data_IF_161734856002
#
_entry.id   IF_161734856002
#
_cell.length_a   1.000
_cell.length_b   1.000
_cell.length_c   1.000
_cell.angle_alpha   90.00
_cell.angle_beta   90.00
_cell.angle_gamma   90.00
#
_symmetry.space_group_name_H-M   'P 1'
#
loop_
_entity.id
_entity.type
_entity.pdbx_description
1 polymer ?
#
# COMPACT_ATOMS: atom_id res chain seq x y z
N UNK A 1 16.41 -48.12 -37.06
CA UNK A 1 16.90 -47.37 -37.46
C UNK A 1 16.21 -46.32 -37.33
N UNK A 2 15.78 -45.65 -36.12
CA UNK A 2 14.82 -44.41 -35.67
C UNK A 2 15.41 -43.49 -35.84
N UNK A 3 14.65 -42.42 -36.68
CA UNK A 3 14.58 -41.31 -36.76
C UNK A 3 14.24 -40.15 -35.84
N UNK A 4 15.80 -39.76 -35.05
CA UNK A 4 15.03 -38.34 -34.07
C UNK A 4 14.61 -37.63 -34.89
N UNK A 5 13.06 -37.19 -33.55
CA UNK A 5 12.59 -35.92 -34.41
C UNK A 5 13.48 -34.83 -33.88
N UNK A 6 13.64 -33.64 -34.15
CA UNK A 6 14.05 -32.23 -33.56
C UNK A 6 13.43 -32.31 -32.37
N UNK A 7 14.01 -31.31 -31.59
CA UNK A 7 13.79 -30.74 -29.89
C UNK A 7 12.82 -29.54 -30.09
N UNK A 8 11.78 -29.22 -29.80
CA UNK A 8 10.33 -28.59 -29.90
C UNK A 8 11.10 -27.91 -28.91
N UNK A 9 11.92 -26.42 -29.60
CA UNK A 9 12.09 -25.16 -28.99
C UNK A 9 11.69 -24.29 -29.51
N UNK A 10 10.35 -23.85 -29.18
CA UNK A 10 9.28 -22.48 -29.25
C UNK A 10 7.83 -22.85 -28.56
N UNK A 11 8.28 -21.36 -27.28
CA UNK A 11 6.98 -20.47 -26.82
C UNK A 11 6.38 -21.55 -25.64
N UNK A 12 7.21 -21.63 -24.11
CA UNK A 12 6.70 -21.47 -23.08
C UNK A 12 7.70 -20.36 -22.20
N UNK A 13 7.34 -19.28 -22.84
CA UNK A 13 7.59 -18.12 -21.31
C UNK A 13 7.00 -18.37 -20.35
N UNK A 14 7.95 -18.65 -19.29
CA UNK A 14 7.02 -19.47 -18.52
C UNK A 14 6.54 -18.57 -17.58
N UNK A 15 5.14 -18.35 -16.47
CA UNK A 15 3.98 -17.00 -16.24
C UNK A 15 5.57 -16.39 -15.43
N UNK A 16 6.44 -16.64 -15.03
CA UNK A 16 7.78 -16.08 -13.88
C UNK A 16 8.14 -14.80 -14.78
N UNK A 17 8.08 -15.30 -16.03
CA UNK A 17 8.90 -13.87 -16.65
C UNK A 17 7.72 -13.05 -17.06
N UNK A 18 6.49 -13.06 -16.98
CA UNK A 18 5.78 -11.87 -17.46
C UNK A 18 5.62 -11.44 -15.98
N UNK A 19 5.61 -11.89 -15.24
CA UNK A 19 5.32 -11.09 -13.06
C UNK A 19 6.62 -9.95 -13.14
N UNK A 20 8.04 -10.13 -14.08
CA UNK A 20 9.46 -9.60 -13.81
C UNK A 20 9.61 -8.51 -15.19
N UNK A 21 8.70 -8.58 -16.41
CA UNK A 21 9.21 -8.06 -17.71
C UNK A 21 9.81 -6.58 -17.25
N UNK A 22 9.37 -5.67 -16.50
CA UNK A 22 9.70 -4.56 -16.09
C UNK A 22 10.59 -4.75 -15.12
N UNK A 23 11.34 -5.18 -14.32
CA UNK A 23 11.62 -4.77 -13.06
C UNK A 23 12.98 -5.04 -12.93
N UNK A 24 13.92 -4.21 -12.60
CA UNK A 24 15.51 -3.83 -12.50
C UNK A 24 15.81 -4.77 -11.02
N UNK A 25 16.60 -5.54 -10.62
CA UNK A 25 17.27 -5.49 -9.74
C UNK A 25 18.50 -5.44 -10.34
N UNK A 26 19.39 -4.55 -9.01
CA UNK A 26 20.80 -4.46 -9.31
C UNK A 26 21.86 -5.07 -8.38
N UNK A 27 21.59 -6.41 -8.28
CA UNK A 27 21.83 -7.50 -7.69
C UNK A 27 21.92 -8.76 -8.37
N UNK A 28 22.92 -9.88 -7.86
CA UNK A 28 22.64 -11.02 -8.88
C UNK A 28 21.85 -12.14 -7.96
N UNK A 29 20.95 -13.27 -8.85
CA UNK A 29 20.55 -14.46 -8.16
C UNK A 29 21.11 -14.74 -7.06
N UNK A 30 23.11 -15.12 -7.84
CA UNK A 30 23.63 -15.61 -6.40
C UNK A 30 24.13 -14.76 -5.55
N UNK A 31 23.83 -13.30 -5.29
CA UNK A 31 23.88 -12.76 -4.11
C UNK A 31 22.64 -12.93 -3.34
N UNK A 32 21.56 -13.00 -4.02
CA UNK A 32 20.01 -13.28 -3.18
C UNK A 32 20.33 -14.93 -2.79
N UNK A 33 20.79 -15.80 -3.07
CA UNK A 33 21.69 -17.15 -2.50
C UNK A 33 22.02 -17.12 -1.31
N UNK A 34 23.17 -16.06 -1.70
CA UNK A 34 24.18 -16.31 -0.72
C UNK A 34 23.38 -15.80 1.12
N UNK A 35 22.54 -15.12 1.17
CA UNK A 35 21.66 -13.88 1.59
C UNK A 35 20.27 -15.25 2.58
N UNK A 36 19.84 -16.43 1.69
CA UNK A 36 18.72 -17.17 1.98
C UNK A 36 19.48 -17.86 3.26
N UNK A 37 20.52 -18.65 3.32
CA UNK A 37 21.21 -19.61 4.67
C UNK A 37 20.37 -21.07 3.82
N UNK A 38 20.89 -21.75 5.05
CA UNK A 38 20.55 -23.06 4.36
C UNK A 38 19.01 -23.50 4.62
N UNK A 39 18.15 -23.12 5.49
CA UNK A 39 16.75 -23.58 5.55
C UNK A 39 15.82 -22.47 5.03
N UNK A 40 15.35 -23.37 4.32
CA UNK A 40 14.41 -23.42 3.34
C UNK A 40 12.70 -22.70 3.70
N UNK A 41 12.64 -21.24 4.07
CA UNK A 41 11.09 -21.26 4.81
C UNK A 41 10.12 -20.73 4.20
N UNK A 42 8.98 -22.05 3.90
CA UNK A 42 8.38 -21.41 3.19
C UNK A 42 6.77 -20.25 3.75
N UNK A 43 6.32 -18.92 2.78
CA UNK A 43 5.39 -18.09 2.94
C UNK A 43 4.59 -18.14 2.30
N UNK A 44 3.34 -19.34 2.72
CA UNK A 44 2.38 -19.51 1.99
C UNK A 44 1.12 -18.33 1.96
N UNK A 45 0.68 -17.87 2.96
CA UNK A 45 0.33 -16.52 2.91
C UNK A 45 0.61 -15.53 1.71
N UNK A 46 1.57 -14.76 2.06
CA UNK A 46 2.65 -13.74 1.20
C UNK A 46 2.47 -14.63 -0.05
N UNK A 47 2.75 -15.70 -0.32
CA UNK A 47 2.65 -15.96 -1.73
C UNK A 47 1.20 -16.35 -2.48
N UNK A 48 0.43 -16.53 -2.21
CA UNK A 48 -0.96 -16.60 -2.52
C UNK A 48 -1.60 -15.22 -2.83
N UNK A 49 -1.22 -14.80 -1.63
CA UNK A 49 -1.72 -13.16 -1.57
C UNK A 49 -1.19 -12.38 -2.74
N UNK A 50 0.21 -12.88 -2.25
CA UNK A 50 0.65 -11.40 -3.91
C UNK A 50 0.42 -11.89 -5.24
N UNK A 51 0.46 -13.38 -5.36
CA UNK A 51 0.08 -14.05 -6.86
C UNK A 51 -1.31 -13.79 -6.91
N UNK A 52 -2.16 -13.86 -6.09
CA UNK A 52 -3.79 -13.13 -6.22
C UNK A 52 -3.53 -11.53 -6.65
N UNK A 53 -3.20 -10.86 -5.44
CA UNK A 53 -2.96 -9.18 -5.97
C UNK A 53 -2.41 -9.07 -7.34
N UNK A 54 -1.73 -9.52 -7.82
CA UNK A 54 -1.15 -9.47 -9.14
C UNK A 54 -2.15 -10.04 -9.82
N UNK A 55 -2.57 -11.16 -9.96
CA UNK A 55 -4.12 -11.57 -10.79
C UNK A 55 -4.95 -10.32 -11.05
N UNK A 56 -5.27 -9.78 -9.89
CA UNK A 56 -6.61 -8.79 -9.42
C UNK A 56 -5.85 -7.58 -10.50
N UNK A 57 -4.89 -7.40 -10.07
CA UNK A 57 -4.67 -6.02 -11.14
C UNK A 57 -4.03 -6.29 -12.19
N UNK A 58 -4.12 -7.02 -12.62
CA UNK A 58 -4.08 -6.69 -14.29
C UNK A 58 -5.66 -7.53 -14.55
N UNK A 59 -6.42 -8.40 -14.21
CA UNK A 59 -7.94 -8.48 -14.50
C UNK A 59 -9.23 -7.65 -14.72
N UNK A 60 -9.08 -6.82 -13.14
CA UNK A 60 -10.15 -6.11 -12.98
C UNK A 60 -9.68 -4.27 -13.43
N UNK A 61 -11.13 -4.09 -13.95
CA UNK A 61 -10.49 -2.35 -14.28
C UNK A 61 -9.81 -1.21 -12.76
N UNK A 62 -10.23 -1.90 -12.08
CA UNK A 62 -9.06 -0.95 -10.35
C UNK A 62 -9.82 -2.07 -9.20
N UNK A 63 -8.84 -2.05 -8.69
CA UNK A 63 -8.81 -2.96 -7.17
C UNK A 63 -9.20 -1.55 -5.56
N UNK A 64 -10.75 -1.47 -5.21
CA UNK A 64 -10.93 -0.65 -4.15
C UNK A 64 -10.75 -1.54 -3.29
N UNK A 65 -10.44 -0.54 -2.07
CA UNK A 65 -10.26 -1.13 -0.78
C UNK A 65 -10.42 -0.12 0.45
N UNK A 66 -10.94 -0.52 1.50
CA UNK A 66 -10.58 0.33 2.89
C UNK A 66 -9.53 -0.06 3.90
N UNK A 67 -9.34 0.82 4.43
CA UNK A 67 -7.86 0.51 4.97
C UNK A 67 -8.59 -0.10 6.76
N UNK A 68 -7.60 -1.25 7.33
CA UNK A 68 -8.78 -2.06 8.34
C UNK A 68 -7.25 -2.07 9.21
N UNK A 69 -7.70 -1.77 10.98
CA UNK A 69 -6.20 -2.27 11.79
C UNK A 69 -7.22 -3.12 12.78
N UNK A 70 -8.24 -4.11 12.38
CA UNK A 70 -8.81 -5.04 13.33
C UNK A 70 -8.98 -6.15 12.33
N UNK A 71 -8.69 -7.34 12.81
CA UNK A 71 -9.39 -8.71 12.16
C UNK A 71 -11.04 -8.85 11.45
N UNK A 72 -11.92 -8.25 12.92
CA UNK A 72 -12.81 -7.80 12.19
C UNK A 72 -13.52 -7.29 11.18
N UNK A 73 -12.82 -6.12 11.10
CA UNK A 73 -13.04 -4.60 9.98
C UNK A 73 -12.19 -5.79 8.42
N UNK A 74 -11.50 -6.63 8.71
CA UNK A 74 -11.14 -7.02 7.32
C UNK A 74 -12.09 -8.40 6.71
N UNK A 75 -12.60 -9.46 7.76
CA UNK A 75 -13.47 -9.95 7.69
C UNK A 75 -14.78 -9.33 6.85
N UNK A 76 -15.59 -8.38 7.83
CA UNK A 76 -16.59 -7.66 6.83
C UNK A 76 -16.55 -6.88 5.55
N UNK A 77 -15.00 -6.68 5.20
CA UNK A 77 -14.87 -5.87 4.19
C UNK A 77 -14.79 -7.15 3.22
N UNK A 78 -13.80 -8.13 3.71
CA UNK A 78 -14.30 -9.50 2.82
C UNK A 78 -15.88 -10.14 2.45
N UNK A 79 -16.28 -10.48 3.46
CA UNK A 79 -17.57 -10.54 3.19
C UNK A 79 -18.73 -9.61 2.58
N UNK A 80 -18.50 -8.37 2.51
CA UNK A 80 -19.22 -6.92 1.92
C UNK A 80 -18.36 -7.26 0.28
N UNK A 81 -17.78 -8.27 -0.12
CA UNK A 81 -17.27 -8.62 -1.72
C UNK A 81 -15.90 -7.76 -1.79
N UNK A 82 -15.12 -6.87 -1.15
CA UNK A 82 -14.29 -6.21 -1.01
C UNK A 82 -13.08 -7.69 -1.49
N UNK A 83 -12.15 -7.35 -2.66
CA UNK A 83 -10.91 -8.69 -2.81
C UNK A 83 -9.88 -8.39 -2.44
N UNK A 84 -9.44 -7.40 -1.66
CA UNK A 84 -8.05 -7.20 -1.05
C UNK A 84 -8.44 -6.11 -0.03
N UNK A 85 -7.48 -5.72 0.85
CA UNK A 85 -7.29 -5.32 2.00
C UNK A 85 -6.83 -4.08 1.92
N UNK A 86 -6.86 -2.99 2.62
CA UNK A 86 -5.45 -2.03 2.88
C UNK A 86 -5.32 -1.98 4.31
N UNK A 87 -3.67 -1.31 4.69
CA UNK A 87 -3.21 -1.61 6.24
C UNK A 87 -2.66 -0.53 6.42
N UNK A 88 -3.25 0.69 7.28
CA UNK A 88 -2.78 2.09 7.03
C UNK A 88 -1.75 2.11 8.46
N UNK A 89 -0.88 2.29 7.70
CA UNK A 89 -0.12 2.94 9.04
C UNK A 89 -0.34 3.96 10.20
N UNK A 90 -1.09 5.08 9.17
CA UNK A 90 -1.82 6.01 10.66
C UNK A 90 -2.51 5.10 11.49
N UNK A 91 -3.16 4.26 10.69
CA UNK A 91 -4.54 3.64 11.42
C UNK A 91 -3.70 2.67 12.51
N UNK A 92 -2.46 1.95 12.40
CA UNK A 92 -2.13 1.36 13.35
C UNK A 92 -1.01 2.49 14.53
N UNK A 93 -0.73 3.88 14.18
CA UNK A 93 -0.33 4.49 14.54
C UNK A 93 -1.55 5.29 15.91
N UNK A 94 -2.55 5.53 15.63
CA UNK A 94 -3.73 5.81 16.05
C UNK A 94 -4.42 4.66 17.49
N UNK A 95 -4.03 4.11 17.11
CA UNK A 95 -5.34 2.70 17.78
C UNK A 95 -5.01 1.38 17.28
N UNK A 96 -3.72 0.85 16.57
CA UNK A 96 -3.81 -0.69 16.83
C UNK A 96 -2.23 -0.41 17.00
N UNK A 97 -1.35 -0.12 17.58
CA UNK A 97 0.36 -0.11 17.72
C UNK A 97 0.88 -0.55 18.51
N UNK A 98 2.04 -1.76 18.64
CA UNK A 98 2.60 -2.56 20.00
C UNK A 98 2.93 -1.10 21.21
N UNK A 99 2.91 -0.08 21.34
CA UNK A 99 3.30 0.60 21.96
C UNK A 99 2.18 1.09 23.09
N UNK A 100 0.96 0.56 22.66
CA UNK A 100 -0.35 0.96 23.27
C UNK A 100 -0.88 2.34 23.36
N UNK A 101 0.01 2.97 22.69
CA UNK A 101 -0.26 4.50 22.62
C UNK A 101 -1.07 5.07 21.81
N UNK A 102 -1.85 6.07 21.60
CA UNK A 102 -2.47 6.49 20.51
C UNK A 102 -1.60 7.85 19.57
N UNK A 103 -0.79 7.45 18.82
CA UNK A 103 0.04 8.67 18.10
C UNK A 103 -0.56 9.41 16.61
N UNK A 104 0.56 10.54 16.52
CA UNK A 104 0.31 10.84 15.39
C UNK A 104 0.78 9.99 13.90
N UNK A 105 0.79 10.21 13.15
CA UNK A 105 1.28 9.63 11.64
C UNK A 105 2.73 10.47 11.82
N UNK A 106 3.51 9.92 12.44
CA UNK A 106 5.40 10.23 12.40
C UNK A 106 5.83 9.17 12.36
N UNK A 107 5.68 7.99 12.59
CA UNK A 107 6.49 6.51 12.12
C UNK A 107 7.37 6.59 14.16
N UNK A 108 6.42 7.23 15.17
CA UNK A 108 6.43 7.06 16.57
C UNK A 108 6.72 5.39 17.20
N UNK A 109 5.57 4.67 16.54
CA UNK A 109 5.41 3.28 16.83
C UNK A 109 6.65 2.51 16.38
N UNK A 110 6.25 1.60 17.30
CA UNK A 110 7.60 0.10 17.14
C UNK A 110 7.47 -0.47 15.78
N UNK A 111 8.01 -0.64 14.92
CA UNK A 111 8.54 -0.83 13.54
C UNK A 111 7.69 -2.23 13.19
N UNK A 112 7.68 -3.22 14.09
CA UNK A 112 7.32 -4.84 14.38
C UNK A 112 5.44 -4.19 14.19
N UNK A 113 4.92 -3.46 14.40
CA UNK A 113 3.52 -2.85 15.08
C UNK A 113 2.77 -3.42 13.69
N UNK A 114 2.62 -2.67 12.09
CA UNK A 114 2.02 -3.16 11.26
C UNK A 114 2.08 -4.95 11.00
N UNK A 115 3.37 -5.54 10.46
CA UNK A 115 3.34 -6.69 11.01
C UNK A 115 2.39 -7.68 11.83
N UNK A 116 2.73 -7.07 13.05
CA UNK A 116 1.69 -7.82 14.05
C UNK A 116 0.42 -7.82 13.57
N UNK A 117 -0.17 -6.50 12.99
CA UNK A 117 -1.65 -6.27 12.65
C UNK A 117 -1.56 -6.94 11.35
N UNK A 118 -0.79 -7.11 10.44
CA UNK A 118 -1.39 -8.34 9.28
C UNK A 118 -1.51 -9.55 9.39
N UNK A 119 -0.57 -10.12 10.60
CA UNK A 119 -0.47 -11.52 11.56
C UNK A 119 -2.12 -11.38 11.95
N UNK A 120 -2.61 -10.35 12.29
CA UNK A 120 -3.84 -10.68 13.26
C UNK A 120 -4.97 -10.35 11.97
N UNK A 121 -5.07 -10.00 10.95
CA UNK A 121 -5.79 -9.77 9.94
C UNK A 121 -6.03 -11.30 9.15
N UNK A 122 -5.02 -11.70 8.81
CA UNK A 122 -4.60 -12.97 7.90
C UNK A 122 -5.42 -14.18 9.25
N UNK A 123 -4.72 -14.14 10.36
CA UNK A 123 -5.68 -15.18 11.46
C UNK A 123 -7.23 -15.12 11.30
N UNK A 124 -7.71 -14.14 10.95
CA UNK A 124 -9.35 -13.71 11.27
C UNK A 124 -9.81 -14.18 10.25
N UNK A 125 -9.42 -13.93 9.05
CA UNK A 125 -9.54 -14.04 7.73
C UNK A 125 -9.41 -15.92 7.75
N UNK A 126 -8.57 -16.46 8.39
CA UNK A 126 -8.43 -17.75 8.15
C UNK A 126 -9.50 -18.91 8.82
N UNK A 127 -9.91 -18.00 10.30
CA UNK A 127 -10.61 -18.49 11.30
C UNK A 127 -12.10 -18.32 10.61
N UNK A 128 -12.30 -17.40 9.59
CA UNK A 128 -13.56 -17.17 8.54
C UNK A 128 -13.88 -18.17 7.93
N UNK A 129 -12.36 -18.48 6.92
CA UNK A 129 -12.69 -19.44 6.10
C UNK A 129 -12.70 -21.01 6.68
N UNK A 130 -12.23 -20.74 7.95
CA UNK A 130 -12.21 -22.66 8.86
C UNK A 130 -14.03 -22.69 8.95
N UNK A 131 -14.36 -21.89 9.32
CA UNK A 131 -15.82 -21.65 9.57
C UNK A 131 -17.06 -22.07 8.07
N UNK A 132 -16.48 -20.98 7.29
CA UNK A 132 -17.37 -21.30 5.83
C UNK A 132 -16.94 -22.39 5.27
N UNK A 133 -15.62 -23.17 5.52
CA UNK A 133 -15.56 -24.54 5.39
C UNK A 133 -16.66 -25.89 5.83
N UNK A 134 -16.55 -25.68 7.06
CA UNK A 134 -17.10 -26.21 8.01
C UNK A 134 -18.67 -26.35 7.69
N UNK A 135 -19.14 -25.30 7.72
CA UNK A 135 -20.91 -25.28 7.15
C UNK A 135 -20.74 -25.50 5.64
N UNK A 136 -19.90 -25.62 4.79
CA UNK A 136 -20.69 -26.50 3.20
C UNK A 136 -20.74 -25.24 2.41
N UNK A 137 -20.37 -24.06 2.88
CA UNK A 137 -20.37 -23.20 2.26
C UNK A 137 -19.26 -21.95 0.79
N UNK A 138 -18.95 -22.89 0.59
CA UNK A 138 -17.41 -22.21 0.16
C UNK A 138 -17.44 -21.09 -1.05
N UNK A 139 -18.32 -19.94 -0.79
CA UNK A 139 -18.82 -19.13 -2.33
C UNK A 139 -17.89 -17.96 -1.60
N UNK A 140 -17.04 -17.29 -0.50
CA UNK A 140 -16.44 -16.42 -0.30
C UNK A 140 -14.56 -16.87 -0.64
N UNK A 141 -13.95 -16.56 -0.88
CA UNK A 141 -12.67 -16.39 -1.18
C UNK A 141 -11.95 -15.49 -0.21
N UNK A 142 -11.94 -16.00 1.25
CA UNK A 142 -11.77 -15.01 2.85
C UNK A 142 -10.41 -14.61 2.37
N UNK A 143 -9.49 -15.56 1.91
CA UNK A 143 -7.94 -14.80 1.98
C UNK A 143 -7.60 -13.77 0.98
N UNK A 144 -8.17 -13.10 0.87
CA UNK A 144 -7.70 -11.46 0.55
C UNK A 144 -6.45 -11.02 0.80
N UNK A 145 -5.85 -10.43 -0.46
CA UNK A 145 -4.34 -9.91 -0.19
C UNK A 145 -4.24 -8.90 0.59
N UNK A 146 -3.68 -8.41 1.44
CA UNK A 146 -3.35 -7.37 2.25
C UNK A 146 -1.90 -6.62 1.55
N UNK A 147 -2.28 -5.38 1.30
CA UNK A 147 -1.44 -4.16 0.94
C UNK A 147 -1.09 -3.41 2.41
N UNK A 148 0.62 -3.40 2.53
CA UNK A 148 0.36 -2.74 4.06
C UNK A 148 1.56 -1.83 3.82
N UNK A 149 1.22 -0.76 4.79
CA UNK A 149 2.65 0.24 5.21
C UNK A 149 3.15 0.24 5.13
N UNK A 150 4.49 -0.04 4.95
CA UNK A 150 5.77 0.17 5.44
C UNK A 150 6.65 1.40 6.02
N UNK A 151 5.89 2.71 5.94
CA UNK A 151 6.37 4.03 6.00
C UNK A 151 7.28 4.40 5.17
N UNK A 152 8.63 5.26 5.46
CA UNK A 152 9.61 5.31 5.07
C UNK A 152 10.79 4.36 5.55
N UNK A 153 9.99 2.92 6.40
CA UNK A 153 10.88 2.16 6.42
C UNK A 153 11.87 1.90 7.91
N UNK A 154 11.44 3.15 8.85
CA UNK A 154 11.54 3.42 9.84
C UNK A 154 13.28 3.26 10.32
N UNK A 155 13.95 3.85 9.09
CA UNK A 155 15.51 4.10 8.97
C UNK A 155 16.11 4.04 7.34
N UNK A 156 17.13 2.94 8.21
CA UNK A 156 17.74 3.01 6.57
C UNK A 156 17.70 1.95 5.99
N UNK A 157 18.53 1.06 5.24
CA UNK A 157 18.41 -0.12 4.05
C UNK A 157 17.84 -1.18 4.91
N UNK A 158 19.16 -1.22 5.84
CA UNK A 158 18.52 -2.83 6.48
C UNK A 158 17.23 -2.75 7.58
N UNK A 159 17.06 -1.53 8.03
CA UNK A 159 15.22 -1.55 8.55
C UNK A 159 14.19 -1.67 7.65
N UNK A 160 14.65 -1.23 6.18
CA UNK A 160 13.72 -1.84 5.31
C UNK A 160 13.57 -2.98 5.15
N UNK A 161 14.57 -3.35 4.82
CA UNK A 161 14.73 -5.22 4.34
C UNK A 161 14.33 -5.72 5.32
N UNK A 162 14.47 -5.95 6.60
CA UNK A 162 13.77 -6.66 8.09
C UNK A 162 12.39 -6.25 7.91
N UNK A 163 12.45 -4.80 7.97
CA UNK A 163 11.01 -4.43 7.77
C UNK A 163 9.96 -5.44 6.99
N UNK A 164 10.21 -5.18 5.63
CA UNK A 164 9.35 -6.26 4.62
C UNK A 164 9.52 -7.25 5.01
N UNK A 165 10.97 -8.27 5.23
CA UNK A 165 11.07 -9.76 5.16
C UNK A 165 9.70 -9.71 6.84
N UNK A 166 9.68 -8.86 7.60
CA UNK A 166 8.85 -9.74 8.80
C UNK A 166 7.17 -9.12 8.36
N UNK A 167 6.56 -8.32 7.55
CA UNK A 167 5.56 -8.10 6.29
C UNK A 167 5.28 -9.40 5.58
N UNK A 168 6.45 -9.71 5.23
CA UNK A 168 6.23 -11.34 4.18
C UNK A 168 6.13 -12.72 5.27
N UNK A 169 6.81 -12.64 6.12
CA UNK A 169 6.54 -13.87 7.13
C UNK A 169 4.88 -13.50 8.19
N UNK A 170 4.50 -12.25 8.16
CA UNK A 170 3.69 -12.10 8.72
C UNK A 170 2.16 -12.74 7.43
N UNK A 171 2.69 -12.34 6.08
CA UNK A 171 1.76 -13.07 5.29
C UNK A 171 0.83 -11.66 4.37
N UNK A 172 2.08 -10.18 4.45
CA UNK A 172 1.43 -9.23 3.84
C UNK A 172 1.57 -9.91 1.76
N UNK A 173 0.66 -9.04 1.30
CA UNK A 173 0.83 -9.85 -0.45
C UNK A 173 1.57 -8.45 -1.13
N UNK A 174 1.47 -7.28 -0.20
CA UNK A 174 2.11 -5.91 -1.20
C UNK A 174 2.73 -5.00 0.01
N UNK A 175 3.25 -4.38 -0.23
CA UNK A 175 4.27 -3.53 0.69
C UNK A 175 4.25 -1.94 -0.07
N UNK A 176 3.96 -0.89 0.65
CA UNK A 176 4.44 0.45 -0.10
C UNK A 176 5.17 1.01 0.88
N UNK A 177 6.36 1.94 0.16
CA UNK A 177 7.63 2.63 0.48
C UNK A 177 7.43 3.57 0.43
N UNK A 178 7.52 4.82 1.15
CA UNK A 178 7.17 6.00 0.93
C UNK A 178 9.13 7.02 0.93
N UNK A 179 8.87 7.93 -0.15
CA UNK A 179 10.48 8.93 0.47
C UNK A 179 10.67 10.25 1.08
N UNK A 180 9.62 9.68 1.90
CA UNK A 180 10.23 11.14 3.02
C UNK A 180 11.56 10.46 4.03
N UNK A 181 11.97 11.42 5.10
CA UNK A 181 13.02 11.24 5.69
C UNK A 181 12.20 10.39 6.85
N UNK A 182 12.34 9.03 7.33
CA UNK A 182 11.90 8.07 8.65
C UNK A 182 11.28 8.80 9.83
N UNK A 183 12.87 9.79 9.85
CA UNK A 183 12.95 10.66 11.97
C UNK A 183 11.59 11.77 11.86
N UNK A 184 11.44 12.36 10.23
CA UNK A 184 10.48 13.81 9.94
C UNK A 184 9.49 13.60 9.44
N UNK A 185 8.81 11.63 9.52
CA UNK A 185 7.93 11.32 8.45
C UNK A 185 6.40 11.92 8.84
N UNK A 186 5.82 12.37 7.85
CA UNK A 186 4.21 12.76 8.37
C UNK A 186 3.41 12.42 7.39
N UNK A 187 2.05 12.04 8.02
CA UNK A 187 1.45 12.43 7.03
C UNK A 187 1.50 12.86 5.96
N UNK A 188 0.69 12.11 4.82
CA UNK A 188 0.61 13.14 3.48
C UNK A 188 0.23 14.31 3.29
N UNK A 189 -0.99 14.73 4.18
CA UNK A 189 -1.73 15.68 4.13
C UNK A 189 -1.24 16.66 5.28
N UNK A 190 -0.29 16.47 5.75
CA UNK A 190 0.22 17.38 7.21
C UNK A 190 1.97 18.50 6.58
N UNK A 191 1.62 19.46 6.95
CA UNK A 191 3.03 20.13 6.41
C UNK A 191 4.00 19.95 7.17
N UNK A 192 5.68 20.83 6.71
CA UNK A 192 6.84 20.09 6.86
C UNK A 192 7.46 18.59 6.58
N UNK A 193 6.71 18.08 5.65
CA UNK A 193 7.68 16.88 5.02
C UNK A 193 8.78 16.84 4.46
N UNK A 194 9.31 16.23 4.87
CA UNK A 194 11.18 16.25 4.13
C UNK A 194 11.12 14.81 3.52
N UNK A 195 11.68 15.23 2.14
CA UNK A 195 12.32 14.16 1.03
C UNK A 195 13.72 13.91 1.51
N UNK A 196 13.55 12.86 1.37
CA UNK A 196 15.35 11.89 1.32
C UNK A 196 15.57 11.62 -0.45
N UNK A 197 16.92 11.85 -0.60
CA UNK A 197 17.39 11.79 -2.28
C UNK A 197 16.82 10.73 -3.04
N UNK A 198 16.35 11.28 -4.04
CA UNK A 198 15.94 10.09 -5.33
C UNK A 198 16.57 8.96 -4.91
N UNK A 199 18.32 8.59 -5.15
CA UNK A 199 18.76 7.35 -4.62
C UNK A 199 18.82 6.90 -3.73
N UNK A 200 18.37 7.55 -2.49
CA UNK A 200 17.88 6.99 -1.29
C UNK A 200 16.77 6.30 -0.97
N UNK A 201 15.99 6.90 -1.66
CA UNK A 201 14.62 6.15 -2.03
C UNK A 201 14.98 5.20 -3.21
N UNK A 202 15.57 5.10 -3.79
CA UNK A 202 15.94 3.86 -5.02
C UNK A 202 16.34 2.94 -3.99
N UNK A 203 17.30 2.86 -3.16
CA UNK A 203 17.85 2.19 -2.44
C UNK A 203 17.04 1.57 -1.42
N UNK A 204 16.11 2.01 -0.63
CA UNK A 204 14.92 1.33 -0.01
C UNK A 204 14.37 0.86 -0.79
N UNK A 205 13.47 1.31 -1.92
CA UNK A 205 12.90 -0.09 -2.80
C UNK A 205 13.96 -1.16 -3.00
N UNK A 206 15.08 -1.20 -3.33
CA UNK A 206 15.74 -2.01 -4.10
C UNK A 206 16.05 -2.96 -2.96
N UNK A 207 16.31 -2.42 -1.89
CA UNK A 207 16.29 -3.23 -0.51
C UNK A 207 14.96 -3.87 -0.18
N UNK A 208 13.45 -3.58 -0.38
CA UNK A 208 12.50 -3.81 0.33
C UNK A 208 12.38 -5.36 -0.89
N UNK A 209 12.77 -5.17 -2.76
CA UNK A 209 12.51 -6.68 -3.20
C UNK A 209 13.28 -7.39 -2.91
N UNK A 210 14.78 -6.97 -2.73
CA UNK A 210 15.86 -8.05 -2.40
C UNK A 210 15.50 -8.73 -0.57
N UNK A 211 14.76 -8.19 -0.07
CA UNK A 211 13.94 -9.20 1.03
C UNK A 211 12.92 -9.79 0.60
N UNK A 212 11.93 -9.35 -0.34
CA UNK A 212 11.18 -10.00 -1.26
C UNK A 212 11.68 -11.41 -1.84
N UNK A 213 12.70 -10.88 -2.90
CA UNK A 213 13.74 -12.10 -3.44
C UNK A 213 14.41 -12.84 -2.47
N UNK A 214 15.30 -12.61 -1.21
CA UNK A 214 15.34 -13.37 -0.32
C UNK A 214 14.67 -14.04 0.44
N UNK A 215 13.35 -14.09 0.46
CA UNK A 215 12.46 -14.86 1.08
C UNK A 215 11.46 -15.59 -0.22
N UNK A 216 12.13 -15.82 -1.52
CA UNK A 216 11.31 -16.46 -2.27
C UNK A 216 9.91 -15.93 -2.82
N UNK A 217 9.25 -14.88 -2.30
CA UNK A 217 7.63 -14.89 -2.63
C UNK A 217 7.67 -13.47 -3.61
N UNK A 218 6.76 -13.42 -4.87
CA UNK A 218 6.73 -12.24 -5.52
C UNK A 218 5.48 -11.09 -5.11
N UNK A 219 6.24 -10.30 -3.94
CA UNK A 219 5.72 -9.40 -3.84
C UNK A 219 5.42 -8.14 -4.08
N UNK A 220 4.30 -7.60 -3.88
CA UNK A 220 3.81 -6.48 -4.70
C UNK A 220 4.42 -5.44 -3.99
N UNK A 221 5.59 -4.68 -4.90
CA UNK A 221 6.06 -3.52 -3.81
C UNK A 221 5.93 -2.24 -4.88
N UNK A 222 5.17 -1.48 -3.95
CA UNK A 222 4.90 -0.09 -4.35
C UNK A 222 5.27 1.17 -3.77
N UNK A 223 5.97 2.14 -4.46
CA UNK A 223 6.55 3.40 -4.55
C UNK A 223 5.63 4.70 -4.18
N UNK A 224 5.92 5.01 -3.17
CA UNK A 224 4.95 6.30 -2.90
C UNK A 224 6.12 7.62 -2.98
N UNK A 225 5.36 8.92 -3.71
CA UNK A 225 6.40 9.97 -3.34
C UNK A 225 5.24 11.05 -2.72
N UNK A 226 6.06 11.87 -1.88
CA UNK A 226 5.29 12.84 -1.24
C UNK A 226 5.63 14.21 -2.05
N UNK A 227 6.38 14.33 -2.93
CA UNK A 227 7.24 15.80 -3.52
C UNK A 227 5.93 16.59 -4.45
N UNK A 228 4.77 15.54 -3.98
CA UNK A 228 3.37 17.09 -4.60
C UNK A 228 3.34 17.89 -3.55
N UNK A 229 3.65 17.30 -2.20
CA UNK A 229 3.28 18.65 -1.62
C UNK A 229 4.73 18.86 -0.27
N UNK A 230 5.40 17.97 -0.51
CA UNK A 230 7.04 18.19 0.78
C UNK A 230 7.91 19.18 -0.48
N UNK A 231 8.03 20.08 0.56
CA UNK A 231 8.51 21.62 0.05
C UNK A 231 9.87 21.53 0.63
N UNK A 232 10.43 20.08 1.22
CA UNK A 232 12.03 20.12 2.09
C UNK A 232 12.83 19.23 1.32
N UNK A 233 13.92 19.07 1.19
CA UNK A 233 14.50 17.98 0.58
C UNK A 233 16.13 17.92 1.73
N UNK A 234 16.38 16.34 2.22
CA UNK A 234 17.37 16.31 3.53
C UNK A 234 18.78 16.88 2.66
N UNK A 235 19.34 16.39 1.57
CA UNK A 235 20.53 17.14 0.72
C UNK A 235 20.28 17.27 -0.82
N UNK A 236 21.48 17.91 -1.35
CA UNK A 236 21.23 18.21 -2.74
C UNK A 236 22.13 17.30 -3.54
N UNK A 237 22.65 16.05 -2.79
CA UNK A 237 23.05 15.49 -3.67
C UNK A 237 23.39 14.44 -5.04
N UNK A 238 22.00 14.30 -5.53
CA UNK A 238 21.64 13.51 -6.19
C UNK A 238 20.97 15.03 -7.30
N UNK A 239 22.16 14.71 -8.59
CA UNK A 239 21.32 15.58 -9.39
C UNK A 239 19.96 15.29 -10.07
N UNK A 240 18.90 14.62 -10.22
CA UNK A 240 17.73 14.43 -10.35
C UNK A 240 16.98 15.20 -9.43
N UNK A 241 17.16 15.51 -8.22
CA UNK A 241 16.61 16.62 -7.30
C UNK A 241 17.23 17.98 -7.52
N UNK A 242 18.21 18.03 -8.44
CA UNK A 242 18.64 19.66 -8.27
C UNK A 242 18.00 20.35 -8.74
N UNK A 243 16.82 20.21 -10.55
CA UNK A 243 15.95 21.06 -10.68
C UNK A 243 14.91 21.84 -10.04
N UNK A 244 14.33 20.94 -9.26
CA UNK A 244 13.60 21.72 -8.06
C UNK A 244 14.00 22.05 -6.91
N UNK A 245 15.54 22.47 -6.22
CA UNK A 245 16.36 22.92 -5.30
C UNK A 245 15.85 24.29 -5.57
N UNK A 246 15.53 25.22 -4.37
CA UNK A 246 15.15 26.42 -4.68
C UNK A 246 17.07 27.37 -4.19
N UNK A 247 17.98 26.97 -3.51
CA UNK A 247 18.94 27.26 -3.05
C UNK A 247 19.07 28.28 -1.88
N UNK A 248 17.77 27.87 -1.25
CA UNK A 248 16.68 28.03 0.31
C UNK A 248 17.55 26.86 1.21
N UNK A 249 18.02 27.29 2.60
CA UNK A 249 18.37 26.41 3.35
C UNK A 249 17.73 26.47 4.54
N UNK A 250 16.97 25.75 5.51
CA UNK A 250 16.18 26.15 6.84
C UNK A 250 17.44 25.76 7.88
N UNK A 251 17.19 25.85 9.23
CA UNK A 251 17.98 25.98 9.87
C UNK A 251 18.67 24.40 11.05
N UNK A 252 17.69 23.74 10.97
CA UNK A 252 18.11 21.99 10.66
C UNK A 252 18.82 21.65 9.14
N UNK A 253 19.21 22.56 8.41
CA UNK A 253 20.05 22.49 7.17
C UNK A 253 19.81 21.78 6.14
N UNK A 254 18.04 21.39 6.18
CA UNK A 254 17.33 21.24 5.02
C UNK A 254 17.29 22.38 3.35
N UNK A 255 17.17 21.68 2.45
CA UNK A 255 17.13 22.16 0.91
C UNK A 255 15.14 22.53 0.72
N UNK A 256 15.16 23.91 0.49
CA UNK A 256 14.36 23.79 -0.04
C UNK A 256 14.08 23.55 -1.21
N UNK A 257 12.27 23.12 -1.71
CA UNK A 257 12.39 22.47 -3.03
C UNK A 257 11.05 22.93 -3.46
N UNK A 258 11.01 23.54 -4.73
CA UNK A 258 9.65 23.60 -5.82
C UNK A 258 9.12 22.91 -5.71
N UNK A 259 7.73 21.96 -4.93
CA UNK A 259 7.19 21.17 -4.19
C UNK A 259 6.04 21.12 -5.46
N UNK A 260 5.73 20.22 -6.44
CA UNK A 260 4.39 19.80 -6.98
C UNK A 260 4.21 18.79 -7.72
N UNK A 261 3.19 18.55 -8.63
CA UNK A 261 2.82 17.50 -9.56
C UNK A 261 4.48 17.25 -10.23
N UNK A 262 4.76 18.14 -10.81
CA UNK A 262 6.37 18.06 -11.68
C UNK A 262 7.90 16.97 -11.44
N UNK A 263 7.58 17.63 -9.86
CA UNK A 263 8.42 17.21 -9.05
C UNK A 263 8.23 15.39 -8.57
N UNK A 264 7.20 15.17 -8.18
CA UNK A 264 6.23 13.69 -8.01
C UNK A 264 6.51 12.98 -9.67
N UNK A 265 6.37 13.95 -10.72
CA UNK A 265 6.33 12.75 -12.07
C UNK A 265 8.00 12.51 -12.05
N UNK A 266 8.69 13.26 -11.55
CA UNK A 266 10.09 13.02 -12.23
C UNK A 266 10.72 12.34 -10.81
N UNK A 267 10.14 11.82 -9.89
CA UNK A 267 10.41 11.21 -8.78
C UNK A 267 9.94 9.09 -9.09
N UNK A 268 8.83 9.51 -9.71
CA UNK A 268 7.77 8.29 -10.01
C UNK A 268 8.64 7.26 -10.85
N UNK A 269 8.94 8.24 -12.27
CA UNK A 269 10.10 7.94 -13.44
C UNK A 269 11.44 7.32 -13.14
N UNK A 270 12.11 8.15 -11.96
CA UNK A 270 13.42 7.25 -11.41
C UNK A 270 12.69 6.06 -10.62
N UNK A 271 11.36 5.89 -9.65
CA UNK A 271 10.91 4.95 -8.91
C UNK A 271 10.51 3.77 -10.12
N UNK A 272 9.83 3.50 -10.91
CA UNK A 272 9.15 3.03 -12.01
C UNK A 272 9.94 1.50 -12.13
N UNK A 273 11.23 1.59 -12.40
CA UNK A 273 12.39 0.37 -12.67
C UNK A 273 11.88 -0.67 -11.60
N UNK A 274 11.65 0.08 -10.71
CA UNK A 274 12.20 -0.46 -9.49
C UNK A 274 11.16 -1.50 -8.57
N UNK A 275 9.48 -1.04 -8.59
CA UNK A 275 8.30 -1.21 -8.54
C UNK A 275 7.56 -1.42 -9.25
N UNK A 276 6.16 -1.80 -8.76
CA UNK A 276 5.50 -2.34 -9.27
C UNK A 276 4.63 -1.78 -9.90
N UNK A 277 3.70 -0.58 -8.72
CA UNK A 277 2.97 0.53 -8.87
C UNK A 277 3.88 1.53 -8.38
N UNK A 278 3.29 2.65 -9.17
CA UNK A 278 3.49 4.29 -8.18
C UNK A 278 2.25 4.82 -7.53
N UNK A 279 2.71 5.25 -6.76
CA UNK A 279 1.96 6.21 -6.12
C UNK A 279 2.61 7.21 -5.93
N UNK A 280 1.50 8.74 -6.22
CA UNK A 280 1.84 10.27 -5.69
C UNK A 280 1.04 10.27 -4.55
N UNK A 281 1.11 10.64 -3.59
CA UNK A 281 0.35 11.38 -2.47
C UNK A 281 -0.12 13.04 -2.97
N UNK A 282 -1.26 13.14 -3.13
CA UNK A 282 -2.51 14.05 -3.48
C UNK A 282 -2.80 14.89 -2.28
N UNK A 283 -3.12 16.09 -1.88
CA UNK A 283 -3.87 17.05 -1.12
C UNK A 283 -5.39 17.44 -1.11
N UNK A 284 -5.31 17.14 -2.42
CA UNK A 284 -6.76 17.51 -3.08
C UNK A 284 -7.30 16.13 -4.13
N UNK A 285 -8.86 15.78 -4.28
CA UNK A 285 -9.03 14.85 -4.91
C UNK A 285 -9.43 15.87 -6.63
N UNK A 286 -8.65 15.38 -6.96
CA UNK A 286 -8.01 16.45 -8.62
C UNK A 286 -8.17 14.80 -9.93
N UNK A 287 -8.96 15.18 -10.50
CA UNK A 287 -8.74 13.93 -11.50
C UNK A 287 -7.99 14.63 -12.91
N UNK A 288 -7.47 16.40 -12.73
CA UNK A 288 -7.28 16.50 -13.84
C UNK A 288 -5.42 16.47 -14.03
N UNK A 289 -5.19 16.64 -11.90
CA UNK A 289 -3.75 16.36 -11.72
C UNK A 289 -3.49 15.13 -11.66
N UNK A 290 -4.18 14.14 -11.32
CA UNK A 290 -4.13 12.52 -11.06
C UNK A 290 -3.56 12.21 -12.91
N UNK A 291 -4.36 12.72 -13.79
CA UNK A 291 -4.41 12.49 -15.03
C UNK A 291 -3.12 13.20 -15.82
N UNK A 292 -2.75 14.09 -15.43
CA UNK A 292 -1.42 14.79 -15.50
C UNK A 292 -0.20 13.59 -15.33
N UNK A 293 -0.60 13.37 -13.73
CA UNK A 293 0.78 12.38 -13.02
C UNK A 293 0.79 10.83 -14.21
N UNK A 294 -0.20 10.50 -14.64
CA UNK A 294 -0.16 9.22 -15.11
C UNK A 294 -0.57 9.42 -16.48
N UNK A 295 -0.15 10.45 -17.34
CA UNK A 295 0.02 10.61 -18.53
C UNK A 295 1.82 10.58 -18.50
N UNK A 296 2.48 11.86 -17.33
CA UNK A 296 3.85 12.06 -17.31
C UNK A 296 4.61 10.74 -16.75
N UNK A 297 3.90 9.50 -16.18
CA UNK A 297 4.58 8.58 -15.70
C UNK A 297 4.79 7.61 -17.12
N UNK A 298 3.26 7.58 -17.86
CA UNK A 298 2.79 6.82 -18.78
C UNK A 298 4.26 6.99 -19.90
N UNK A 299 4.31 8.00 -20.57
CA UNK A 299 5.73 8.70 -21.44
C UNK A 299 6.56 8.03 -21.41
N UNK A 300 7.01 7.90 -20.38
CA UNK A 300 8.23 6.43 -19.98
C UNK A 300 7.50 5.14 -19.89
N UNK A 301 6.82 4.96 -19.37
CA UNK A 301 6.74 3.84 -18.54
C UNK A 301 4.67 3.25 -18.73
N UNK A 302 4.73 2.57 -20.22
CA UNK A 302 3.18 3.00 -20.79
C UNK A 302 2.28 1.98 -20.29
N UNK A 303 3.02 1.13 -19.42
CA UNK A 303 2.31 -0.46 -19.17
C UNK A 303 2.45 -0.32 -17.34
N UNK A 304 3.25 0.94 -16.46
CA UNK A 304 3.48 0.95 -15.26
C UNK A 304 2.10 1.08 -14.60
N UNK A 305 1.89 0.29 -14.15
CA UNK A 305 0.62 -0.05 -12.67
C UNK A 305 0.48 1.66 -11.63
N UNK A 306 -0.77 2.18 -11.88
CA UNK A 306 -0.63 3.18 -10.20
C UNK A 306 -1.57 2.77 -9.38
N UNK A 307 -0.90 3.80 -8.32
CA UNK A 307 -2.47 3.12 -7.33
C UNK A 307 -2.56 4.91 -6.22
N UNK A 308 -3.99 4.96 -5.82
CA UNK A 308 -4.51 6.34 -5.77
C UNK A 308 -5.28 6.23 -4.29
N UNK A 309 -4.63 6.93 -3.14
CA UNK A 309 -5.11 7.83 -2.17
C UNK A 309 -6.56 8.25 -1.99
N UNK A 310 -7.63 7.28 -2.27
CA UNK A 310 -8.87 8.23 -1.62
C UNK A 310 -8.84 8.80 -0.74
N UNK A 311 -8.20 9.87 -0.15
CA UNK A 311 -8.24 10.60 1.19
C UNK A 311 -9.64 10.39 1.94
N UNK A 312 -9.67 10.25 3.04
CA UNK A 312 -10.90 10.90 3.95
C UNK A 312 -10.56 12.57 4.69
N UNK A 313 -8.80 12.72 4.63
CA UNK A 313 -8.52 14.27 4.79
C UNK A 313 -9.46 15.17 3.74
N UNK A 314 -9.75 14.61 2.78
CA UNK A 314 -10.32 15.23 1.80
C UNK A 314 -11.81 15.74 1.98
N UNK A 315 -12.21 16.75 2.29
CA UNK A 315 -13.81 17.33 2.27
C UNK A 315 -14.00 17.37 0.57
N UNK A 316 -14.63 15.88 0.79
CA UNK A 316 -15.23 15.31 -0.68
C UNK A 316 -16.77 16.72 -1.33
N UNK A 317 -17.71 16.76 -0.35
CA UNK A 317 -18.85 17.51 -1.32
C UNK A 317 -18.67 18.87 -0.97
N UNK A 318 -17.52 19.48 -0.50
CA UNK A 318 -16.79 21.19 -0.34
C UNK A 318 -16.43 20.90 -2.06
N UNK A 319 -15.39 19.81 -2.19
CA UNK A 319 -14.56 20.30 -3.80
C UNK A 319 -15.37 19.54 -4.79
N UNK A 320 -16.44 18.36 -4.51
CA UNK A 320 -16.72 17.74 -6.21
C UNK A 320 -18.34 17.45 -6.27
N UNK A 321 -18.55 17.60 -6.75
CA UNK A 321 -20.55 17.21 -6.69
C UNK A 321 -20.12 15.89 -6.97
N UNK A 322 -21.97 15.24 -6.30
CA UNK A 322 -22.04 14.02 -6.14
C UNK A 322 -21.74 12.79 -7.77
N UNK A 323 -22.23 13.74 -8.58
CA UNK A 323 -21.92 13.01 -9.68
C UNK A 323 -20.38 12.44 -10.01
N UNK A 324 -19.51 13.41 -9.96
CA UNK A 324 -18.16 13.54 -10.20
C UNK A 324 -17.81 12.91 -8.74
N UNK A 325 -18.36 12.77 -7.61
CA UNK A 325 -17.77 11.39 -6.88
C UNK A 325 -18.43 9.87 -7.00
N UNK A 326 -19.67 9.51 -7.42
CA UNK A 326 -20.25 8.48 -8.03
C UNK A 326 -19.16 7.76 -9.03
N UNK A 327 -18.43 8.88 -10.09
CA UNK A 327 -17.58 7.66 -10.97
C UNK A 327 -16.45 8.02 -10.67
N UNK A 328 -15.32 9.04 -9.63
CA UNK A 328 -14.27 8.94 -9.56
C UNK A 328 -13.40 8.19 -9.77
N UNK A 329 -13.50 6.78 -8.55
CA UNK A 329 -12.56 6.02 -8.55
C UNK A 329 -12.76 4.77 -10.06
N UNK A 330 -13.84 5.25 -10.89
CA UNK A 330 -13.73 4.64 -12.31
C UNK A 330 -12.96 5.21 -13.67
N UNK A 331 -12.90 6.98 -12.79
CA UNK A 331 -12.21 7.78 -13.83
C UNK A 331 -10.95 7.20 -13.95
N UNK A 332 -10.98 7.57 -12.18
CA UNK A 332 -9.36 7.03 -12.09
C UNK A 332 -8.74 5.65 -12.50
N UNK A 333 -9.48 4.48 -12.48
CA UNK A 333 -9.59 2.92 -12.91
C UNK A 333 -8.86 3.46 -14.85
N UNK A 334 -9.45 4.22 -15.39
CA UNK A 334 -9.46 4.31 -17.41
C UNK A 334 -8.07 4.90 -17.08
N UNK A 335 -7.53 5.87 -16.31
CA UNK A 335 -5.82 6.12 -16.27
C UNK A 335 -4.88 5.24 -15.67
N UNK A 336 -5.50 4.07 -15.33
CA UNK A 336 -3.98 3.08 -15.11
C UNK A 336 -3.92 3.05 -13.60
N UNK A 337 -4.94 3.81 -12.69
CA UNK A 337 -5.15 3.47 -11.39
C UNK A 337 -5.62 2.04 -10.67
N UNK A 338 -4.48 1.03 -10.73
CA UNK A 338 -5.65 -0.66 -10.58
C UNK A 338 -5.30 -0.79 -9.56
N UNK A 339 -4.61 0.40 -8.09
CA UNK A 339 -5.34 0.07 -6.78
C UNK A 339 -5.47 1.49 -6.14
N UNK A 340 -6.96 1.11 -6.05
CA UNK A 340 -6.92 2.12 -4.85
C UNK A 340 -7.98 2.00 -3.45
N UNK A 341 -7.29 2.83 -2.76
CA UNK A 341 -7.84 3.00 -1.40
C UNK A 341 -8.15 4.30 -0.50
N UNK A 342 -8.95 4.02 0.34
CA UNK A 342 -9.51 5.10 1.48
C UNK A 342 -8.60 4.74 2.72
N UNK A 343 -7.77 5.31 3.33
CA UNK A 343 -6.25 4.74 3.88
C UNK A 343 -7.20 4.84 5.58
N UNK A 344 -7.92 5.92 5.91
CA UNK A 344 -8.73 6.16 7.47
C UNK A 344 -10.09 5.34 7.48
N UNK A 345 -10.19 4.69 6.59
CA UNK A 345 -11.92 4.50 6.36
C UNK A 345 -12.83 3.12 7.70
N UNK A 346 -11.66 2.53 8.54
CA UNK A 346 -11.70 1.53 9.21
C UNK A 346 -11.80 2.77 11.03
N UNK A 347 -11.08 4.20 10.77
CA UNK A 347 -10.65 4.64 11.92
C UNK A 347 -12.31 5.58 11.94
N UNK A 348 -12.75 5.80 10.81
CA UNK A 348 -13.53 7.16 10.67
C UNK A 348 -15.13 6.04 11.47
N UNK A 349 -14.90 4.60 10.64
CA UNK A 349 -16.19 3.80 10.54
C UNK A 349 -16.34 3.50 12.13
N UNK A 350 -15.02 3.03 12.94
CA UNK A 350 -15.22 2.27 14.22
C UNK A 350 -15.39 3.91 15.22
N UNK A 351 -15.03 5.39 15.00
CA UNK A 351 -15.03 6.09 15.74
C UNK A 351 -16.15 6.70 15.62
N UNK A 352 -17.08 6.67 14.35
CA UNK A 352 -18.00 7.43 14.37
C UNK A 352 -19.55 6.44 14.93
N UNK A 353 -19.60 5.26 14.53
CA UNK A 353 -20.36 4.14 14.89
C UNK A 353 -20.50 3.87 16.77
N UNK A 354 -19.03 4.08 17.05
CA UNK A 354 -18.61 4.15 18.56
C UNK A 354 -19.74 5.44 19.19
N UNK A 355 -19.20 6.61 18.89
CA UNK A 355 -19.51 7.59 19.11
C UNK A 355 -21.16 8.04 19.34
N UNK A 356 -21.65 7.44 17.90
CA UNK A 356 -23.15 7.50 17.72
C UNK A 356 -24.20 6.75 19.14
N UNK A 357 -23.86 5.73 19.24
CA UNK A 357 -23.88 4.78 19.93
C UNK A 357 -24.47 5.13 21.51
N UNK A 358 -22.84 5.74 21.84
CA UNK A 358 -22.56 6.06 23.46
C UNK A 358 -23.16 6.97 22.92
N UNK A 359 -23.30 7.86 22.38
CA UNK A 359 -24.28 9.44 22.66
C UNK A 359 -25.92 8.71 22.63
N UNK A 360 -26.17 8.10 22.21
CA UNK A 360 -27.67 7.31 21.61
C UNK A 360 -27.95 7.07 23.03
N UNK A 361 -27.50 5.87 23.73
CA UNK A 361 -27.42 4.92 24.96
C UNK A 361 -27.32 6.06 25.99
N UNK A 362 -26.20 6.44 26.47
CA UNK A 362 -26.45 7.80 27.73
C UNK A 362 -27.59 8.59 27.57
N UNK A 363 -28.88 9.04 26.57
CA UNK A 363 -29.88 9.36 26.55
C UNK A 363 -31.15 8.60 26.50
N UNK A 364 -30.78 7.35 26.08
CA UNK A 364 -31.75 6.54 25.60
C UNK A 364 -31.78 4.99 25.76
N UNK A 365 -30.48 4.62 26.92
CA UNK A 365 -30.38 3.28 26.91
C UNK A 365 -30.30 2.16 26.01
N UNK A 366 -31.48 1.01 26.44
CA UNK A 366 -31.44 -0.12 25.47
C UNK A 366 -32.21 0.20 24.31
N UNK A 367 -32.77 1.71 24.46
CA UNK A 367 -33.35 1.79 23.14
C UNK A 367 -32.52 1.75 22.05
N UNK A 368 -31.45 2.95 22.42
CA UNK A 368 -30.42 2.85 21.63
C UNK A 368 -29.74 1.86 20.62
N UNK A 369 -29.30 1.08 21.95
CA UNK A 369 -28.45 -0.58 21.41
C UNK A 369 -29.56 -1.44 20.41
N UNK A 370 -30.86 -1.47 21.13
CA UNK A 370 -31.90 -2.19 19.60
C UNK A 370 -31.87 -1.41 18.82
N UNK A 371 -31.95 -0.10 18.42
CA UNK A 371 -31.63 0.22 17.26
C UNK A 371 -30.67 -0.07 16.17
N UNK A 372 -29.14 -0.30 16.90
CA UNK A 372 -28.20 -0.81 16.43
C UNK A 372 -28.22 -2.49 15.81
N UNK A 373 -28.72 -3.10 16.75
CA UNK A 373 -29.17 -4.45 16.79
C UNK A 373 -30.81 -5.02 15.91
N UNK A 374 -31.29 -4.19 15.72
CA UNK A 374 -32.34 -4.17 14.25
C UNK A 374 -31.70 -3.79 13.22
N UNK A 375 -30.97 -2.84 13.14
CA UNK A 375 -30.06 -2.69 11.85
C UNK A 375 -29.34 -3.97 11.53
N UNK A 376 -28.52 -4.23 12.49
CA UNK A 376 -27.91 -6.00 11.82
C UNK A 376 -28.85 -7.03 11.24
N UNK A 377 -29.74 -7.32 11.99
CA UNK A 377 -30.66 -8.24 11.53
C UNK A 377 -31.41 -7.66 10.13
N UNK A 378 -31.14 -6.49 10.04
CA UNK A 378 -31.82 -5.84 8.65
C UNK A 378 -31.00 -6.00 7.59
N UNK A 379 -29.65 -5.94 7.89
CA UNK A 379 -28.34 -6.11 6.60
C UNK A 379 -27.91 -7.57 6.53
N UNK A 380 -28.58 -8.95 7.40
CA UNK A 380 -28.63 -9.97 7.41
C UNK A 380 -29.52 -10.98 6.63
N UNK A 381 -30.93 -9.81 6.68
CA UNK A 381 -31.86 -10.25 5.43
C UNK A 381 -32.17 -9.72 3.96
#
# INVERSE_FOLDING_TARGET
MTGVAPPATQNRRTRSEARWKDVIRPYTKEEVERLRGTVKIEYTLARLGAERLWKLLQEEDYVPTLGAMTGNQAVQQVQAGLKAIYLSGWQVAADANLAGQMYPDQSLYPANSVPAVIKRINNALLRADQICHLEGRPHIHWLAPIVADAEAGFGGPLNVFELVKSMIEAGAAGVHLEDQLASEKKCGHMGGKVLIPTQHAIKHLIAGRLAADVCDVPTILLARTDANAASLLTSDVDERDKPFITGERTAEGFYRVRAGIDQAIARAVSYAPYVDLLWCETSEPNLDEAKRFAEGVHQHYPDKLLAYNCSPSFNWKKKLDDTTIGRFQRDLGAMGYKFQFITLAGFHALNYSMFHLARGYQERGMSAYAELQEAEFAAEA
#
